data_IF_165811948879
#
_entry.id   IF_165811948879
#
_cell.length_a   1.000
_cell.length_b   1.000
_cell.length_c   1.000
_cell.angle_alpha   90.00
_cell.angle_beta   90.00
_cell.angle_gamma   90.00
#
_symmetry.space_group_name_H-M   'P 1'
#
loop_
_entity.id
_entity.type
_entity.pdbx_description
1 polymer ?
#
# COMPACT_ATOMS: atom_id res chain seq x y z
N UNK A 1 -47.87 -13.09 33.89
CA UNK A 1 -48.09 -12.60 32.78
C UNK A 1 -47.22 -12.85 31.29
N UNK A 2 -47.40 -13.87 30.82
CA UNK A 2 -46.85 -14.67 29.72
C UNK A 2 -46.80 -14.83 28.59
N UNK A 3 -45.54 -13.39 28.30
CA UNK A 3 -45.48 -13.01 26.67
C UNK A 3 -44.68 -14.18 25.87
N UNK A 4 -46.22 -14.41 25.18
CA UNK A 4 -45.73 -15.86 24.49
C UNK A 4 -45.20 -15.12 22.90
N UNK A 5 -43.59 -16.45 23.04
CA UNK A 5 -43.21 -15.99 21.55
C UNK A 5 -43.97 -16.08 20.48
N UNK A 6 -44.17 -14.94 19.78
CA UNK A 6 -44.49 -14.87 18.69
C UNK A 6 -43.23 -15.07 17.36
N UNK A 7 -42.59 -16.88 17.62
CA UNK A 7 -41.99 -16.69 16.96
C UNK A 7 -42.53 -16.61 15.27
N UNK A 8 -42.13 -15.52 14.25
CA UNK A 8 -42.56 -15.97 13.15
C UNK A 8 -42.02 -17.16 12.28
N UNK A 9 -42.93 -18.16 12.54
CA UNK A 9 -42.34 -19.35 11.34
C UNK A 9 -42.67 -18.72 9.98
N UNK A 10 -41.42 -18.32 9.39
CA UNK A 10 -41.05 -17.93 7.88
C UNK A 10 -40.53 -19.33 7.40
N UNK A 11 -42.01 -19.45 6.57
CA UNK A 11 -42.39 -20.37 5.83
C UNK A 11 -41.50 -20.74 4.85
N UNK A 12 -40.78 -21.08 4.52
CA UNK A 12 -39.31 -21.63 3.70
C UNK A 12 -40.16 -21.77 2.25
N UNK A 13 -40.72 -21.02 1.14
CA UNK A 13 -41.16 -21.04 0.67
C UNK A 13 -39.74 -21.54 -0.54
N UNK A 14 -38.81 -22.46 -0.41
CA UNK A 14 -38.27 -22.92 -1.49
C UNK A 14 -38.44 -23.13 -3.28
N UNK A 15 -38.83 -22.08 -4.05
CA UNK A 15 -39.07 -22.29 -5.15
C UNK A 15 -37.61 -22.00 -5.69
N UNK A 16 -37.42 -22.58 -7.00
CA UNK A 16 -36.26 -22.91 -7.72
C UNK A 16 -35.87 -21.45 -8.44
N UNK A 17 -34.84 -21.37 -8.13
CA UNK A 17 -34.46 -20.31 -9.00
C UNK A 17 -34.39 -19.78 -10.78
N UNK A 18 -34.61 -20.89 -11.12
CA UNK A 18 -35.10 -21.20 -12.67
C UNK A 18 -36.56 -21.79 -12.85
N UNK A 19 -37.45 -21.56 -12.33
CA UNK A 19 -38.93 -22.06 -12.02
C UNK A 19 -39.27 -21.42 -13.80
N UNK A 20 -39.47 -23.08 -14.17
CA UNK A 20 -40.08 -22.96 -15.91
C UNK A 20 -41.82 -22.69 -15.95
N UNK A 21 -41.81 -23.41 -15.02
CA UNK A 21 -43.37 -22.62 -14.76
C UNK A 21 -43.66 -22.18 -13.54
N UNK A 22 -44.57 -21.45 -13.61
CA UNK A 22 -44.93 -20.51 -12.60
C UNK A 22 -46.38 -20.69 -12.73
N UNK A 23 -46.95 -20.83 -11.41
CA UNK A 23 -48.58 -20.85 -11.13
C UNK A 23 -48.58 -19.15 -11.50
N UNK A 24 -50.04 -19.29 -11.90
CA UNK A 24 -50.85 -18.26 -12.01
C UNK A 24 -52.37 -18.90 -11.98
N UNK A 25 -52.85 -17.83 -11.08
CA UNK A 25 -54.20 -18.12 -10.77
C UNK A 25 -54.95 -17.91 -11.53
N UNK A 26 -56.40 -18.79 -11.48
CA UNK A 26 -56.93 -18.89 -12.89
C UNK A 26 -58.01 -17.59 -12.87
N UNK A 27 -57.71 -16.64 -11.39
CA UNK A 27 -58.54 -15.02 -12.16
C UNK A 27 -57.41 -14.00 -13.08
N UNK A 28 -56.32 -14.51 -13.02
CA UNK A 28 -55.49 -14.14 -13.83
C UNK A 28 -55.29 -13.81 -15.61
N UNK A 29 -56.21 -12.85 -15.65
CA UNK A 29 -55.75 -12.46 -17.47
C UNK A 29 -54.39 -11.48 -17.66
N UNK A 30 -53.56 -12.10 -18.75
CA UNK A 30 -52.35 -11.80 -19.20
C UNK A 30 -52.92 -10.36 -19.84
N UNK A 31 -53.69 -9.73 -20.70
CA UNK A 31 -54.34 -8.60 -21.41
C UNK A 31 -54.51 -7.64 -19.95
N UNK A 32 -54.98 -7.99 -19.19
CA UNK A 32 -55.38 -6.74 -18.19
C UNK A 32 -54.22 -6.86 -16.81
N UNK A 33 -53.57 -7.68 -16.62
CA UNK A 33 -52.60 -7.81 -15.33
C UNK A 33 -51.28 -7.42 -16.04
N UNK A 34 -51.17 -7.87 -17.47
CA UNK A 34 -49.76 -8.10 -17.85
C UNK A 34 -48.76 -8.50 -17.37
N UNK A 35 -48.45 -8.33 -15.81
CA UNK A 35 -47.46 -8.84 -14.90
C UNK A 35 -48.07 -9.91 -14.02
N UNK A 36 -47.39 -10.82 -13.70
CA UNK A 36 -48.01 -11.72 -12.13
C UNK A 36 -47.44 -10.91 -11.05
N UNK A 37 -46.51 -10.03 -11.22
CA UNK A 37 -46.02 -9.29 -10.01
C UNK A 37 -47.79 -7.59 -10.00
N UNK A 38 -48.01 -7.78 -11.02
CA UNK A 38 -48.36 -6.67 -11.00
C UNK A 38 -50.16 -6.79 -10.27
N UNK A 39 -50.37 -7.96 -10.59
CA UNK A 39 -51.97 -8.83 -10.21
C UNK A 39 -51.46 -8.67 -8.47
N UNK A 40 -50.24 -9.21 -8.32
CA UNK A 40 -50.52 -9.08 -6.14
C UNK A 40 -50.20 -8.24 -6.28
N UNK A 41 -49.70 -6.97 -6.42
CA UNK A 41 -49.74 -5.43 -6.26
C UNK A 41 -47.99 -4.91 -5.86
N UNK A 42 -46.87 -5.99 -6.23
CA UNK A 42 -46.03 -6.03 -5.89
C UNK A 42 -45.40 -5.36 -6.56
N UNK A 43 -44.09 -4.28 -6.59
CA UNK A 43 -43.28 -3.89 -7.92
C UNK A 43 -41.98 -4.93 -8.35
N UNK A 44 -42.10 -5.47 -9.39
CA UNK A 44 -40.85 -6.31 -9.92
C UNK A 44 -39.56 -6.23 -9.28
N UNK A 45 -39.30 -5.03 -8.59
CA UNK A 45 -37.88 -5.18 -8.26
C UNK A 45 -37.83 -5.13 -6.76
N UNK A 46 -39.13 -5.60 -6.07
CA UNK A 46 -39.41 -5.55 -4.62
C UNK A 46 -38.81 -4.23 -3.62
N UNK A 47 -38.21 -4.83 -2.50
CA UNK A 47 -37.50 -3.62 -1.99
C UNK A 47 -36.49 -2.34 -2.53
N UNK A 48 -36.00 -2.79 -3.70
CA UNK A 48 -35.17 -2.09 -4.17
C UNK A 48 -35.83 -0.87 -5.30
N UNK A 49 -37.18 -1.26 -5.56
CA UNK A 49 -38.42 -0.38 -5.90
C UNK A 49 -39.37 0.35 -5.11
N UNK A 50 -38.96 0.02 -3.78
CA UNK A 50 -39.90 0.89 -2.62
C UNK A 50 -40.51 2.39 -2.96
N UNK A 51 -39.17 3.05 -3.85
CA UNK A 51 -39.26 4.82 -4.27
C UNK A 51 -39.11 4.89 -5.87
N UNK A 52 -40.00 3.59 -6.45
CA UNK A 52 -39.98 4.11 -7.81
C UNK A 52 -40.66 5.49 -8.53
N UNK A 53 -41.61 5.34 -7.61
CA UNK A 53 -42.22 6.77 -7.97
C UNK A 53 -41.92 8.28 -7.93
N UNK A 54 -40.84 8.17 -7.19
CA UNK A 54 -39.64 9.20 -7.12
C UNK A 54 -38.67 9.23 -8.19
N UNK A 55 -38.25 7.75 -8.83
CA UNK A 55 -37.36 7.61 -9.79
C UNK A 55 -36.12 7.23 -9.37
N UNK A 56 -35.81 6.68 -7.60
CA UNK A 56 -35.58 5.99 -7.11
C UNK A 56 -35.38 4.74 -6.88
N UNK A 57 -34.41 4.36 -7.30
CA UNK A 57 -33.93 2.89 -7.73
C UNK A 57 -32.38 2.75 -6.39
N UNK A 58 -32.57 1.50 -5.60
CA UNK A 58 -31.60 1.13 -4.69
C UNK A 58 -30.72 -0.13 -5.77
N UNK A 59 -29.60 0.45 -6.09
CA UNK A 59 -28.71 -0.58 -6.34
C UNK A 59 -27.27 -0.61 -5.24
N UNK A 60 -26.45 -1.66 -5.89
CA UNK A 60 -25.40 -1.86 -5.38
C UNK A 60 -24.32 -1.32 -6.37
N UNK A 61 -23.15 -0.28 -5.63
CA UNK A 61 -22.44 0.77 -6.23
C UNK A 61 -21.05 0.74 -5.68
N UNK A 62 -20.13 0.24 -6.68
CA UNK A 62 -18.94 -0.09 -5.97
C UNK A 62 -18.06 1.56 -6.55
N UNK A 63 -17.10 1.87 -5.26
CA UNK A 63 -16.44 3.36 -5.58
C UNK A 63 -15.58 3.57 -6.47
N UNK A 64 -15.55 4.36 -7.50
CA UNK A 64 -14.27 3.91 -8.36
C UNK A 64 -13.08 4.57 -8.23
N UNK A 65 -12.59 5.86 -6.97
CA UNK A 65 -11.79 6.15 -7.12
C UNK A 65 -11.56 6.43 -5.61
N UNK A 66 -10.20 6.37 -4.94
CA UNK A 66 -10.16 6.41 -3.54
C UNK A 66 -10.35 8.09 -3.42
N UNK A 67 -11.07 7.78 -2.00
CA UNK A 67 -11.74 9.65 -1.57
C UNK A 67 -11.89 9.56 -0.02
N UNK A 68 -11.24 10.53 -0.01
CA UNK A 68 -11.61 11.14 1.61
C UNK A 68 -13.13 11.72 2.35
N UNK A 69 -13.95 11.27 3.33
CA UNK A 69 -15.02 11.52 3.64
C UNK A 69 -15.02 13.05 3.78
N UNK A 70 -15.64 14.03 3.79
CA UNK A 70 -15.56 14.86 4.51
C UNK A 70 -16.13 15.11 5.73
N UNK A 71 -17.28 14.39 5.99
CA UNK A 71 -17.56 14.50 8.04
C UNK A 71 -16.63 13.65 8.74
N UNK A 72 -16.40 12.43 8.65
CA UNK A 72 -15.35 11.69 9.01
C UNK A 72 -13.82 11.70 8.99
N UNK A 73 -13.36 12.10 7.90
CA UNK A 73 -12.07 12.16 7.28
C UNK A 73 -11.32 10.80 7.15
N UNK A 74 -12.24 10.22 6.76
CA UNK A 74 -11.57 8.87 7.05
C UNK A 74 -11.33 8.33 5.25
N UNK A 75 -10.22 7.70 4.79
CA UNK A 75 -10.36 7.48 3.77
C UNK A 75 -11.20 6.49 3.35
N UNK A 76 -11.68 6.53 2.01
CA UNK A 76 -12.63 5.04 1.50
C UNK A 76 -11.78 4.92 0.30
N UNK A 77 -11.69 3.89 0.35
CA UNK A 77 -10.51 2.45 -0.98
C UNK A 77 -11.45 2.82 -2.57
N UNK A 78 -10.97 2.76 -3.21
CA UNK A 78 -11.35 1.70 -4.46
C UNK A 78 -12.21 0.68 -4.07
N UNK A 79 -13.42 0.53 -4.60
CA UNK A 79 -14.00 -0.92 -4.99
C UNK A 79 -14.74 -1.55 -3.57
N UNK A 80 -14.69 0.25 -2.76
CA UNK A 80 -15.67 -0.46 -1.59
C UNK A 80 -17.18 -0.25 -1.96
N UNK A 81 -18.14 -1.33 -1.45
CA UNK A 81 -19.76 -1.27 -2.16
C UNK A 81 -20.22 -0.93 -0.99
N UNK A 82 -21.65 0.02 -1.67
CA UNK A 82 -22.28 0.66 -0.78
C UNK A 82 -24.22 -0.26 -1.68
N UNK A 83 -24.77 0.69 -0.63
CA UNK A 83 -26.07 0.30 -1.24
C UNK A 83 -26.71 1.98 -1.45
N UNK A 84 -26.30 2.68 -2.78
CA UNK A 84 -26.37 3.47 -3.14
C UNK A 84 -28.36 3.57 -4.23
N UNK A 85 -28.96 4.83 -3.48
CA UNK A 85 -30.08 5.76 -4.45
C UNK A 85 -29.55 5.83 -5.62
N UNK A 86 -30.40 5.52 -6.81
CA UNK A 86 -29.40 5.84 -7.94
C UNK A 86 -31.06 6.69 -8.54
N UNK A 87 -30.31 8.32 -9.08
CA UNK A 87 -31.73 9.36 -9.59
C UNK A 87 -30.97 9.75 -11.30
N UNK A 88 -31.85 9.76 -11.81
CA UNK A 88 -31.82 10.12 -13.33
C UNK A 88 -32.04 12.00 -12.80
N UNK A 89 -30.73 12.66 -13.44
CA UNK A 89 -30.87 14.54 -12.98
C UNK A 89 -31.24 15.20 -14.33
N UNK A 90 -30.41 14.03 -14.97
CA UNK A 90 -30.38 14.94 -17.10
C UNK A 90 -29.76 14.23 -17.97
N UNK A 91 -29.98 14.66 -18.71
CA UNK A 91 -29.52 14.01 -20.24
C UNK A 91 -27.90 15.22 -20.82
N UNK A 92 -27.15 14.33 -21.32
CA UNK A 92 -26.14 14.71 -21.74
C UNK A 92 -26.28 14.04 -23.20
N UNK A 93 -26.51 14.59 -24.16
CA UNK A 93 -27.58 15.16 -25.41
C UNK A 93 -28.48 13.83 -25.10
N UNK A 94 -27.83 12.42 -25.74
CA UNK A 94 -28.73 11.43 -25.77
C UNK A 94 -28.67 10.78 -24.48
N UNK A 95 -27.46 10.40 -23.87
CA UNK A 95 -27.04 9.99 -22.62
C UNK A 95 -27.49 10.18 -21.28
N UNK A 96 -28.57 9.41 -20.21
CA UNK A 96 -29.01 9.95 -19.44
C UNK A 96 -27.32 10.27 -18.08
N UNK A 97 -27.68 11.38 -17.53
CA UNK A 97 -26.73 11.68 -16.44
C UNK A 97 -27.73 10.93 -14.78
N UNK A 98 -27.00 9.87 -14.52
CA UNK A 98 -26.98 9.79 -13.06
C UNK A 98 -26.90 10.12 -12.05
N UNK A 99 -27.06 10.66 -10.80
CA UNK A 99 -26.65 10.97 -9.85
C UNK A 99 -27.10 9.31 -8.72
N UNK A 100 -25.54 8.92 -8.08
CA UNK A 100 -25.59 8.08 -6.53
C UNK A 100 -25.55 8.87 -5.61
N UNK A 101 -26.44 8.72 -4.63
CA UNK A 101 -26.28 8.78 -3.43
C UNK A 101 -26.20 7.64 -2.62
N UNK A 102 -25.57 7.86 -1.76
CA UNK A 102 -25.00 6.34 -0.53
C UNK A 102 -24.32 7.57 0.55
N UNK A 103 -24.48 6.61 1.78
CA UNK A 103 -24.14 6.56 3.13
C UNK A 103 -22.70 6.54 2.86
N UNK A 104 -21.89 7.15 4.00
CA UNK A 104 -20.67 6.78 4.63
C UNK A 104 -20.92 5.56 5.33
N UNK A 105 -19.74 4.74 5.62
CA UNK A 105 -19.53 3.30 6.27
C UNK A 105 -19.71 3.57 7.83
N UNK A 106 -18.69 4.77 7.91
CA UNK A 106 -18.16 5.19 9.25
C UNK A 106 -19.38 6.01 10.27
N UNK A 107 -20.25 7.07 9.65
CA UNK A 107 -20.96 8.58 9.70
C UNK A 107 -22.06 8.31 8.96
N UNK A 108 -22.90 8.57 9.63
CA UNK A 108 -24.51 9.47 8.81
C UNK A 108 -23.97 10.83 7.80
N UNK A 109 -22.91 10.60 7.32
CA UNK A 109 -22.69 11.78 5.87
C UNK A 109 -23.17 10.80 4.71
N UNK A 110 -23.64 11.75 3.76
CA UNK A 110 -24.30 11.13 2.54
C UNK A 110 -22.93 11.74 1.75
N UNK A 111 -22.51 11.38 0.70
CA UNK A 111 -21.63 11.29 -0.48
C UNK A 111 -22.59 11.30 -2.03
N UNK A 112 -22.60 12.50 -2.55
CA UNK A 112 -23.00 12.70 -3.92
C UNK A 112 -22.16 12.60 -5.20
N UNK A 113 -22.34 11.33 -5.83
CA UNK A 113 -21.40 11.61 -6.64
C UNK A 113 -22.33 11.35 -8.44
N UNK A 114 -21.86 11.88 -9.15
CA UNK A 114 -22.61 12.36 -10.85
C UNK A 114 -21.89 11.63 -11.95
N UNK A 115 -22.63 11.40 -12.73
CA UNK A 115 -21.82 10.41 -13.96
C UNK A 115 -21.54 11.49 -14.85
N UNK A 116 -20.24 11.50 -15.23
CA UNK A 116 -20.09 12.78 -16.45
C UNK A 116 -19.53 12.17 -17.67
N UNK A 117 -20.65 12.35 -18.91
CA UNK A 117 -20.20 11.38 -20.24
C UNK A 117 -19.07 11.54 -20.81
N UNK A 118 -19.35 13.15 -21.02
CA UNK A 118 -17.82 13.74 -21.96
C UNK A 118 -16.34 13.35 -21.23
N UNK A 119 -15.79 13.07 -19.60
CA UNK A 119 -14.89 12.90 -19.47
C UNK A 119 -14.53 11.25 -19.16
N UNK A 120 -16.10 10.19 -19.64
CA UNK A 120 -16.00 9.04 -18.97
C UNK A 120 -15.68 8.76 -17.54
N UNK A 121 -16.07 9.86 -17.00
CA UNK A 121 -15.80 10.00 -15.10
C UNK A 121 -16.90 9.94 -14.25
N UNK A 122 -16.40 9.54 -13.26
CA UNK A 122 -17.64 10.15 -11.97
C UNK A 122 -16.97 11.77 -11.50
N UNK A 123 -17.98 12.08 -11.13
CA UNK A 123 -17.30 13.61 -10.65
C UNK A 123 -18.17 13.70 -8.95
N UNK A 124 -17.34 14.17 -8.10
CA UNK A 124 -17.96 14.08 -6.95
C UNK A 124 -18.48 15.54 -6.39
N UNK A 125 -19.93 15.67 -6.10
CA UNK A 125 -20.52 16.81 -5.69
C UNK A 125 -20.17 17.24 -4.83
N UNK A 126 -20.87 16.63 -3.41
CA UNK A 126 -20.84 16.80 -1.97
C UNK A 126 -20.27 15.28 -1.43
N UNK A 127 -20.14 15.75 -0.16
CA UNK A 127 -19.79 14.95 0.95
C UNK A 127 -18.27 13.99 1.05
N UNK A 128 -17.49 14.08 -0.08
CA UNK A 128 -16.48 13.46 -0.19
C UNK A 128 -15.39 14.29 -1.04
N UNK A 129 -13.71 13.87 -1.26
CA UNK A 129 -13.11 14.64 -1.88
C UNK A 129 -12.29 13.40 -2.68
N UNK A 130 -11.88 13.68 -3.75
CA UNK A 130 -10.83 12.73 -4.45
C UNK A 130 -9.49 12.71 -3.55
N UNK A 131 -9.43 11.68 -3.64
CA UNK A 131 -7.59 11.28 -3.07
C UNK A 131 -7.30 11.52 -4.18
N UNK A 132 -6.20 12.71 -4.93
CA UNK A 132 -5.54 12.91 -5.81
C UNK A 132 -3.93 11.90 -5.10
N UNK A 133 -3.81 11.18 -6.52
CA UNK A 133 -2.53 10.46 -6.03
C UNK A 133 -1.63 11.17 -7.67
N UNK A 134 -0.83 12.00 -7.10
CA UNK A 134 0.82 12.28 -7.78
C UNK A 134 1.17 11.32 -8.00
N UNK A 135 1.82 10.72 -9.14
CA UNK A 135 3.00 9.68 -8.85
C UNK A 135 4.06 10.31 -9.52
N UNK A 136 4.84 10.33 -8.41
CA UNK A 136 6.41 10.86 -7.85
C UNK A 136 6.74 9.76 -8.50
N UNK A 137 8.01 9.92 -9.32
CA UNK A 137 8.40 8.89 -10.24
C UNK A 137 9.98 9.05 -8.60
N UNK A 138 10.49 10.00 -8.11
CA UNK A 138 11.19 9.42 -7.51
C UNK A 138 11.34 8.67 -6.17
N UNK A 139 10.27 8.38 -5.98
CA UNK A 139 9.67 7.71 -4.60
C UNK A 139 9.59 6.47 -4.97
N UNK A 140 9.59 5.81 -6.12
CA UNK A 140 9.64 4.03 -6.82
C UNK A 140 10.94 3.54 -7.42
N UNK A 141 12.08 4.66 -7.09
CA UNK A 141 13.80 4.11 -7.42
C UNK A 141 13.41 3.70 -8.77
N UNK A 142 12.23 4.55 -9.66
CA UNK A 142 12.38 4.25 -11.26
C UNK A 142 13.04 5.76 -11.79
N UNK A 143 13.94 5.63 -13.15
CA UNK A 143 14.83 6.14 -13.58
C UNK A 143 13.71 7.45 -14.31
N UNK A 144 13.91 8.61 -13.85
CA UNK A 144 12.55 9.49 -14.37
C UNK A 144 12.84 10.12 -15.42
N UNK A 145 11.89 9.82 -16.07
CA UNK A 145 12.16 10.08 -17.62
C UNK A 145 12.48 11.78 -17.75
N UNK A 146 13.37 12.09 -18.63
CA UNK A 146 13.92 13.29 -19.05
C UNK A 146 12.37 14.66 -19.08
N UNK A 147 13.03 15.72 -18.47
CA UNK A 147 11.98 16.90 -18.02
C UNK A 147 11.18 17.05 -19.50
N UNK A 148 10.16 17.79 -19.26
CA UNK A 148 9.47 17.67 -20.50
C UNK A 148 9.79 18.82 -21.45
N UNK A 149 10.74 19.70 -20.94
CA UNK A 149 11.98 20.34 -22.17
C UNK A 149 12.93 19.77 -22.55
N UNK A 150 13.41 19.09 -22.26
CA UNK A 150 14.37 18.02 -22.39
C UNK A 150 13.81 16.79 -23.15
N UNK A 151 12.68 16.63 -23.12
CA UNK A 151 12.05 15.10 -23.77
C UNK A 151 11.72 16.30 -25.25
N UNK A 152 11.28 17.76 -25.02
CA UNK A 152 11.04 18.59 -26.28
C UNK A 152 12.22 18.92 -27.20
N UNK A 153 13.19 19.39 -26.12
CA UNK A 153 14.78 19.35 -27.18
C UNK A 153 15.34 18.31 -27.75
N UNK A 154 15.22 16.87 -27.33
CA UNK A 154 15.76 15.62 -28.22
C UNK A 154 14.67 15.44 -28.83
N UNK A 155 13.85 15.84 -29.42
CA UNK A 155 12.50 15.70 -30.56
C UNK A 155 12.58 16.66 -31.44
N UNK A 156 13.14 17.91 -31.05
CA UNK A 156 13.32 18.87 -31.93
C UNK A 156 14.56 19.47 -32.70
N UNK A 157 15.49 18.89 -31.63
CA UNK A 157 17.37 19.14 -32.06
C UNK A 157 17.67 17.84 -32.62
N UNK A 158 18.16 17.42 -33.30
CA UNK A 158 18.99 16.24 -34.16
C UNK A 158 20.38 16.16 -33.57
N UNK A 159 21.26 17.26 -33.61
CA UNK A 159 22.53 17.51 -32.69
C UNK A 159 22.13 17.33 -31.33
N UNK A 160 21.61 17.77 -30.60
CA UNK A 160 21.34 17.64 -29.50
C UNK A 160 21.01 15.72 -28.98
N UNK A 161 20.17 15.17 -29.87
CA UNK A 161 19.97 13.69 -29.62
C UNK A 161 20.90 13.02 -30.05
N UNK A 162 22.27 13.40 -31.37
CA UNK A 162 23.42 13.06 -31.14
C UNK A 162 24.42 12.79 -30.21
N UNK A 163 24.71 14.45 -29.76
CA UNK A 163 25.22 14.25 -28.55
C UNK A 163 24.60 13.52 -27.37
N UNK A 164 23.65 13.34 -26.59
CA UNK A 164 23.49 12.43 -25.96
C UNK A 164 23.21 10.96 -25.86
N UNK A 165 22.77 10.75 -27.35
CA UNK A 165 22.92 9.11 -27.82
C UNK A 165 24.82 8.92 -27.12
N UNK A 166 25.85 9.68 -27.80
CA UNK A 166 26.88 9.43 -27.94
C UNK A 166 27.38 9.49 -26.03
N UNK A 167 26.95 10.54 -25.34
CA UNK A 167 27.02 10.50 -24.26
C UNK A 167 26.59 9.11 -23.27
N UNK A 168 24.83 8.49 -23.58
CA UNK A 168 24.91 7.42 -23.17
C UNK A 168 25.70 6.00 -23.12
N UNK A 169 26.30 6.07 -24.75
CA UNK A 169 27.31 4.69 -24.56
C UNK A 169 28.56 5.24 -24.02
N UNK A 170 29.03 6.62 -24.04
CA UNK A 170 30.23 6.43 -23.12
C UNK A 170 29.73 6.37 -21.81
N UNK A 171 28.59 6.37 -21.06
CA UNK A 171 28.37 5.99 -19.53
C UNK A 171 28.32 4.43 -19.79
N UNK A 172 28.19 3.92 -20.16
CA UNK A 172 27.85 2.46 -20.78
C UNK A 172 29.11 1.35 -20.59
N UNK A 173 29.69 2.53 -21.18
CA UNK A 173 30.99 1.96 -22.03
C UNK A 173 32.01 1.96 -20.66
N UNK A 174 31.78 3.24 -19.72
CA UNK A 174 32.73 3.06 -18.50
C UNK A 174 31.56 2.13 -16.96
N UNK A 175 30.35 1.90 -17.39
CA UNK A 175 29.94 0.83 -16.48
C UNK A 175 30.24 -0.64 -16.66
N UNK A 176 30.60 -1.15 -17.72
CA UNK A 176 30.55 -2.31 -18.38
C UNK A 176 31.86 -2.75 -17.72
N UNK A 177 33.14 -2.65 -17.45
CA UNK A 177 33.67 -3.41 -16.59
C UNK A 177 33.45 -3.26 -15.13
N UNK A 178 32.56 -2.78 -14.81
CA UNK A 178 32.15 -2.90 -13.30
C UNK A 178 31.47 -4.33 -13.60
N UNK A 179 30.41 -4.60 -14.67
CA UNK A 179 29.52 -5.33 -15.08
C UNK A 179 30.10 -6.75 -15.29
N UNK A 180 31.28 -6.29 -15.68
CA UNK A 180 32.47 -8.00 -16.02
C UNK A 180 32.61 -8.40 -14.83
N UNK A 181 33.11 -7.85 -13.76
CA UNK A 181 33.33 -8.26 -12.65
C UNK A 181 32.59 -8.74 -11.93
N UNK A 182 31.20 -8.23 -12.16
CA UNK A 182 29.74 -8.93 -11.49
C UNK A 182 29.49 -10.26 -11.82
N UNK A 183 29.78 -10.24 -13.45
CA UNK A 183 29.62 -11.29 -14.24
C UNK A 183 30.48 -13.18 -13.74
N UNK A 184 32.04 -12.15 -13.28
CA UNK A 184 32.90 -13.29 -13.06
C UNK A 184 32.65 -13.24 -11.83
N UNK A 185 32.54 -12.80 -10.72
CA UNK A 185 31.93 -13.24 -9.07
C UNK A 185 30.92 -13.64 -8.74
N UNK A 186 29.42 -13.54 -10.23
CA UNK A 186 28.59 -14.59 -10.00
C UNK A 186 29.41 -16.05 -10.02
N UNK A 187 29.79 -16.28 -10.67
CA UNK A 187 30.71 -18.28 -11.26
C UNK A 187 30.76 -18.31 -9.21
N UNK A 188 31.54 -17.49 -8.73
CA UNK A 188 32.16 -17.40 -6.64
C UNK A 188 30.75 -18.15 -6.28
N UNK A 189 29.46 -17.16 -6.64
CA UNK A 189 28.22 -17.64 -5.50
C UNK A 189 27.57 -19.15 -6.78
N UNK A 190 28.02 -19.91 -7.31
CA UNK A 190 27.32 -20.98 -7.74
C UNK A 190 27.49 -21.92 -6.64
N UNK A 191 28.58 -22.17 -5.55
CA UNK A 191 28.43 -22.94 -4.50
C UNK A 191 28.02 -21.82 -3.45
N UNK A 192 26.69 -21.84 -3.36
CA UNK A 192 25.98 -21.12 -2.08
C UNK A 192 26.35 -21.84 -0.87
N UNK A 193 26.68 -23.57 -0.76
CA UNK A 193 27.34 -24.09 0.47
C UNK A 193 28.44 -23.72 1.41
N UNK A 194 29.37 -23.55 0.09
CA UNK A 194 30.72 -23.39 0.28
C UNK A 194 30.98 -21.95 1.18
N UNK A 195 30.71 -20.61 -0.05
CA UNK A 195 30.88 -19.42 0.29
C UNK A 195 30.21 -19.06 2.16
N UNK A 196 28.49 -20.07 2.00
CA UNK A 196 28.08 -19.81 3.27
C UNK A 196 29.00 -20.86 4.41
N UNK A 197 29.58 -21.67 4.55
CA UNK A 197 30.33 -21.68 5.28
C UNK A 197 31.55 -21.04 5.12
N UNK A 198 32.33 -20.81 4.56
CA UNK A 198 33.46 -19.54 4.78
C UNK A 198 33.06 -18.30 5.22
N UNK A 199 31.77 -17.76 5.10
CA UNK A 199 31.43 -16.79 6.08
C UNK A 199 31.03 -17.28 7.20
N UNK A 200 29.69 -18.57 7.89
CA UNK A 200 30.07 -18.22 8.81
C UNK A 200 31.33 -18.78 10.15
N UNK A 201 32.49 -19.20 9.36
CA UNK A 201 33.56 -19.80 10.18
C UNK A 201 34.13 -18.48 10.47
N UNK A 202 34.28 -17.15 9.35
CA UNK A 202 34.56 -15.80 9.49
C UNK A 202 34.12 -15.12 10.72
N UNK A 203 32.39 -15.65 10.82
CA UNK A 203 31.80 -14.72 11.73
C UNK A 203 32.00 -14.97 12.95
N UNK A 204 32.12 -16.53 13.08
CA UNK A 204 32.23 -17.65 14.71
C UNK A 204 34.04 -16.46 14.96
N UNK A 205 34.48 -16.77 14.09
CA UNK A 205 36.55 -16.17 14.76
C UNK A 205 36.47 -14.92 15.20
N UNK A 206 35.46 -13.54 14.31
CA UNK A 206 35.49 -12.19 14.87
C UNK A 206 34.71 -12.32 15.97
N UNK A 207 33.03 -12.85 16.13
CA UNK A 207 32.99 -13.60 17.62
C UNK A 207 33.18 -13.95 18.74
N UNK A 208 34.32 -14.59 18.32
CA UNK A 208 35.18 -15.10 19.41
C UNK A 208 36.33 -13.84 19.60
N UNK A 209 36.86 -13.66 19.18
CA UNK A 209 37.87 -12.40 18.93
C UNK A 209 37.48 -11.41 20.02
N UNK A 210 36.43 -10.50 19.52
CA UNK A 210 35.35 -9.84 20.20
C UNK A 210 35.13 -9.74 21.67
N UNK A 211 34.70 -11.48 22.11
CA UNK A 211 34.24 -11.99 23.30
C UNK A 211 35.60 -11.87 24.19
N UNK A 212 36.90 -12.74 23.65
CA UNK A 212 37.74 -12.48 24.24
C UNK A 212 38.31 -11.10 24.59
N UNK A 213 38.25 -10.08 23.48
CA UNK A 213 38.55 -8.49 24.12
C UNK A 213 37.75 -8.07 25.87
N UNK A 214 36.56 -8.47 25.28
CA UNK A 214 34.95 -7.75 26.18
C UNK A 214 35.55 -8.65 27.25
N UNK A 215 36.25 -9.76 27.25
CA UNK A 215 36.39 -10.30 28.46
C UNK A 215 37.65 -9.91 29.16
N UNK A 216 38.94 -9.06 28.70
CA UNK A 216 39.90 -8.83 28.94
C UNK A 216 39.37 -7.33 29.47
N UNK A 217 38.70 -6.68 28.67
CA UNK A 217 37.91 -5.54 29.21
C UNK A 217 37.61 -5.38 30.53
N UNK A 218 36.25 -5.99 30.90
CA UNK A 218 35.46 -6.94 32.15
C UNK A 218 36.60 -6.92 32.84
N UNK A 219 37.85 -7.61 33.04
CA UNK A 219 38.96 -8.12 33.96
C UNK A 219 39.53 -6.39 34.36
N UNK A 220 39.71 -6.06 33.16
CA UNK A 220 40.30 -4.55 33.88
C UNK A 220 39.41 -3.48 34.36
N UNK A 221 38.19 -3.48 33.92
CA UNK A 221 37.26 -2.61 34.46
C UNK A 221 37.04 -3.22 36.06
N UNK A 222 36.81 -4.27 36.41
CA UNK A 222 36.72 -4.84 37.92
C UNK A 222 37.98 -4.84 38.56
N UNK A 223 39.45 -4.83 38.24
CA UNK A 223 40.38 -4.79 38.93
C UNK A 223 40.44 -3.13 39.40
N UNK A 224 39.78 -2.29 38.59
CA UNK A 224 39.67 -0.58 38.38
C UNK A 224 38.81 -0.16 39.38
N UNK A 225 37.70 -0.95 40.02
CA UNK A 225 36.53 -1.07 40.22
C UNK A 225 35.36 0.17 39.92
N UNK A 226 35.76 -0.29 38.55
CA UNK A 226 34.90 1.23 37.12
C UNK A 226 33.60 0.22 36.70
N UNK A 227 33.45 -0.88 37.44
CA UNK A 227 32.02 -1.32 37.48
C UNK A 227 30.67 -0.99 37.15
N UNK A 228 30.23 -0.69 36.27
CA UNK A 228 28.60 0.05 36.27
C UNK A 228 29.03 1.83 35.97
N UNK A 229 30.64 2.32 35.19
CA UNK A 229 30.38 3.99 35.06
C UNK A 229 30.33 3.83 33.73
N UNK A 230 29.41 4.39 33.06
CA UNK A 230 29.56 5.04 31.50
C UNK A 230 31.07 4.47 30.27
N UNK A 231 32.03 4.29 31.36
CA UNK A 231 33.34 4.41 30.39
C UNK A 231 33.61 2.98 29.45
N UNK A 232 33.85 3.51 27.84
CA UNK A 232 33.66 2.84 27.27
C UNK A 232 35.34 2.75 27.14
N UNK A 233 36.01 1.35 27.16
CA UNK A 233 37.42 1.08 27.00
C UNK A 233 37.95 1.04 25.12
N UNK A 234 38.78 2.13 24.76
CA UNK A 234 39.36 1.88 23.31
C UNK A 234 40.17 0.79 23.10
N UNK A 235 40.59 0.03 22.07
CA UNK A 235 41.52 -0.89 22.20
C UNK A 235 43.33 0.02 21.89
N UNK A 236 43.84 -0.84 22.44
CA UNK A 236 45.02 -0.18 23.32
C UNK A 236 45.84 0.11 21.34
N UNK A 237 46.72 1.39 21.66
CA UNK A 237 47.41 1.68 20.78
C UNK A 237 49.34 1.45 21.10
N UNK A 238 50.10 1.49 20.26
CA UNK A 238 51.49 1.62 20.42
C UNK A 238 51.44 2.55 21.27
N UNK A 239 51.03 3.33 20.94
CA UNK A 239 51.62 4.60 21.97
C UNK A 239 51.61 4.45 23.48
N UNK A 240 50.44 3.89 23.88
CA UNK A 240 50.23 3.45 25.24
C UNK A 240 50.69 2.77 25.95
N UNK A 241 51.35 1.49 25.04
CA UNK A 241 52.61 0.40 25.33
C UNK A 241 54.00 1.01 25.62
N UNK A 242 54.01 2.28 25.02
CA UNK A 242 55.53 2.79 25.38
C UNK A 242 55.21 3.83 26.78
N UNK A 243 54.19 4.48 26.61
CA UNK A 243 53.62 5.23 27.70
C UNK A 243 54.11 4.35 29.19
N UNK A 244 53.25 3.33 28.97
CA UNK A 244 53.19 2.58 30.44
C UNK A 244 54.35 2.03 30.92
N UNK A 245 55.08 1.15 29.95
CA UNK A 245 56.93 0.79 30.21
C UNK A 245 57.54 2.31 30.72
N UNK A 246 57.43 3.30 30.32
CA UNK A 246 57.84 4.63 30.97
C UNK A 246 57.48 4.62 32.06
N UNK A 247 56.45 4.51 32.60
CA UNK A 247 55.81 5.08 34.05
C UNK A 247 56.17 3.98 34.80
N UNK A 248 56.71 2.39 34.38
CA UNK A 248 56.68 1.68 35.25
C UNK A 248 58.88 1.80 35.54
N UNK A 249 59.26 2.00 34.46
CA UNK A 249 60.66 2.42 34.88
C UNK A 249 61.06 3.43 35.42
N UNK A 250 60.03 4.60 35.77
CA UNK A 250 60.08 6.36 36.53
C UNK A 250 59.91 5.55 38.15
N UNK A 251 59.05 4.50 38.01
CA UNK A 251 58.50 4.04 39.71
C UNK A 251 59.17 2.77 40.41
N UNK A 252 59.51 2.27 39.89
CA UNK A 252 60.83 1.88 40.00
C UNK A 252 62.41 2.16 40.79
N UNK A 253 62.82 3.51 39.96
CA UNK A 253 63.63 4.22 40.50
C UNK A 253 63.58 4.59 41.90
N UNK A 254 62.01 5.49 42.10
CA UNK A 254 61.97 6.30 43.14
C UNK A 254 61.64 5.58 44.43
N UNK A 255 61.39 4.42 44.38
CA UNK A 255 61.50 2.49 45.61
C UNK A 255 62.69 2.50 45.47
N UNK A 256 63.71 3.25 44.77
CA UNK A 256 65.01 2.55 45.26
C UNK A 256 65.95 3.65 45.95
N UNK A 257 65.34 4.71 46.18
CA UNK A 257 66.07 5.68 46.88
C UNK A 257 65.79 6.41 48.13
N UNK A 258 64.76 5.41 49.07
CA UNK A 258 64.43 5.07 50.15
C UNK A 258 65.11 4.06 50.88
#
# INVERSE_FOLDING_TARGET
MLFFMLAQANLDRSGERKGTNKYYPPDFDPKIHKTLSRYHGIHPLRDRGQKASEGIIKIRFEMPYNCWCLTCKNPIGMGVRYNAEKIQVGMYHSTPIFKFKMPCHLCAGTIEIQTDPQNFDYVLISGARRKDQIWEAEDNEQIVMSDFHEKKKLAMDAMYQVEHSVKDKSQGDLAKPALEQLELDKNVFKDDFAANQLLRKKFREVKRLAKEELAKDNVLLNKLSLVGSHVKLLPEQESDEVGAKLIRLTHTKSSRLQ
#
